data_IF_997490569094
#
_entry.id   IF_997490569094
#
_cell.length_a   1.000
_cell.length_b   1.000
_cell.length_c   1.000
_cell.angle_alpha   90.00
_cell.angle_beta   90.00
_cell.angle_gamma   90.00
#
_symmetry.space_group_name_H-M   'P 1'
#
loop_
_entity.id
_entity.type
_entity.pdbx_description
1 polymer ?
#
# COMPACT_ATOMS: atom_id res chain seq x y z
N UNK A 1 2.39 -1.33 0.84
CA UNK A 1 3.38 -0.66 0.78
C UNK A 1 1.69 0.69 0.38
N UNK A 2 0.68 0.66 0.25
CA UNK A 2 -0.38 1.60 -0.25
C UNK A 2 -0.84 2.67 0.81
N UNK A 3 -0.70 2.32 2.12
CA UNK A 3 -0.43 2.89 3.15
C UNK A 3 0.74 2.92 4.60
N UNK A 4 2.18 2.73 3.75
CA UNK A 4 2.93 3.16 3.99
C UNK A 4 3.66 4.43 3.16
N UNK A 5 3.07 5.06 2.19
CA UNK A 5 3.46 6.28 0.86
C UNK A 5 2.41 7.13 1.92
N UNK A 6 2.86 8.21 2.77
CA UNK A 6 2.26 9.69 2.67
C UNK A 6 1.24 10.43 1.67
N UNK A 7 0.56 9.56 0.91
CA UNK A 7 -0.70 9.78 0.20
C UNK A 7 -1.33 9.65 1.23
N UNK A 8 -1.89 8.34 1.79
CA UNK A 8 -2.94 8.67 3.24
C UNK A 8 -2.76 9.97 3.81
N UNK A 9 -1.58 10.50 4.10
CA UNK A 9 -1.17 11.09 5.51
C UNK A 9 -1.61 12.62 4.80
N UNK A 10 -1.74 12.91 3.09
CA UNK A 10 -1.57 14.26 2.53
C UNK A 10 -3.27 14.59 2.46
N UNK A 11 -4.10 13.45 3.00
CA UNK A 11 -5.84 13.45 3.40
C UNK A 11 -6.13 14.03 4.68
N UNK A 12 -5.42 14.04 5.74
CA UNK A 12 -5.77 14.38 7.08
C UNK A 12 -4.41 14.74 7.63
N UNK A 13 -5.07 15.73 8.44
CA UNK A 13 -3.91 16.78 9.44
C UNK A 13 -3.45 15.54 10.38
N UNK A 14 -1.62 15.98 10.76
CA UNK A 14 -0.65 14.98 11.62
C UNK A 14 -1.81 14.69 13.05
N UNK A 15 -2.39 15.20 13.75
CA UNK A 15 -3.65 15.42 14.41
C UNK A 15 -4.63 14.50 14.22
N UNK A 16 -4.94 14.01 13.21
CA UNK A 16 -6.27 13.09 12.81
C UNK A 16 -5.40 11.98 12.64
N UNK A 17 -4.13 11.43 12.75
CA UNK A 17 -3.90 10.10 12.32
C UNK A 17 -4.32 9.50 13.82
N UNK A 18 -4.58 8.30 14.12
CA UNK A 18 -4.32 7.64 15.10
C UNK A 18 -3.12 7.04 15.65
N UNK A 19 -2.72 7.16 16.80
CA UNK A 19 -1.47 6.04 17.12
C UNK A 19 -1.37 5.01 16.46
N UNK A 20 0.21 4.77 16.12
CA UNK A 20 0.67 3.79 15.52
C UNK A 20 0.35 2.23 16.01
N UNK A 21 -0.19 1.34 15.46
CA UNK A 21 -0.60 0.20 16.37
C UNK A 21 -0.68 -1.03 15.33
N UNK A 22 0.21 -2.09 15.33
CA UNK A 22 0.55 -2.57 14.07
C UNK A 22 0.58 -4.12 14.46
N UNK A 23 -0.17 -4.45 15.60
CA UNK A 23 -0.34 -5.69 16.28
C UNK A 23 -1.20 -6.26 17.19
N UNK A 24 -1.63 -5.48 17.45
CA UNK A 24 -3.10 -5.00 18.19
C UNK A 24 -3.33 -3.13 18.52
N UNK A 25 -4.69 -3.32 18.74
CA UNK A 25 -4.88 -1.71 18.95
C UNK A 25 -4.46 -1.49 20.58
N UNK A 26 -3.72 -0.93 21.07
CA UNK A 26 -2.74 -0.77 22.17
C UNK A 26 -3.36 1.31 22.73
N UNK A 27 -4.14 1.55 22.23
CA UNK A 27 -4.87 3.31 22.73
C UNK A 27 -6.77 2.41 22.17
N UNK A 28 -7.78 3.77 23.19
CA UNK A 28 -9.00 4.12 23.21
C UNK A 28 -9.45 4.34 22.01
N UNK A 29 -9.91 3.60 20.96
CA UNK A 29 -10.56 4.55 19.62
C UNK A 29 -11.60 5.18 20.21
N UNK A 30 -12.04 5.31 21.57
CA UNK A 30 -13.28 6.04 22.08
C UNK A 30 -13.05 7.63 22.80
N UNK A 31 -11.64 7.35 22.82
CA UNK A 31 -10.92 8.94 23.65
C UNK A 31 -10.03 9.52 22.90
N UNK A 32 -9.88 9.24 21.23
CA UNK A 32 -9.21 10.21 20.69
C UNK A 32 -10.26 10.46 19.39
N UNK A 33 -9.78 11.82 18.80
CA UNK A 33 -10.48 12.44 17.46
C UNK A 33 -9.68 12.45 16.69
N UNK A 34 -9.22 11.20 16.05
CA UNK A 34 -8.60 10.63 15.12
C UNK A 34 -9.67 10.11 14.02
N UNK A 35 -8.71 10.32 12.51
CA UNK A 35 -9.79 10.07 11.74
C UNK A 35 -9.11 8.68 10.37
N UNK A 36 -8.01 8.50 10.60
CA UNK A 36 -7.05 7.61 9.86
C UNK A 36 -6.10 6.54 10.67
N UNK A 37 -6.64 5.45 10.60
CA UNK A 37 -5.91 4.58 10.94
C UNK A 37 -5.13 3.12 9.82
N UNK A 38 -3.86 3.23 10.07
CA UNK A 38 -3.20 2.27 8.76
C UNK A 38 -2.93 1.00 10.20
N UNK A 39 -2.95 -0.10 10.11
CA UNK A 39 -2.52 -1.44 10.51
C UNK A 39 -2.13 -2.42 9.66
N UNK A 40 -1.35 -3.79 10.16
CA UNK A 40 -1.85 -4.50 10.00
C UNK A 40 -2.06 -5.66 10.16
N UNK A 41 -3.24 -5.41 11.33
CA UNK A 41 -4.16 -6.15 11.74
C UNK A 41 -5.21 -6.18 10.88
N UNK A 42 -5.67 -7.78 11.61
CA UNK A 42 -6.84 -8.32 10.54
C UNK A 42 -8.51 -7.85 11.33
N UNK A 43 -9.41 -7.92 10.04
CA UNK A 43 -10.94 -7.37 10.38
C UNK A 43 -11.28 -7.65 11.74
N UNK A 44 -10.94 -8.67 12.64
CA UNK A 44 -11.57 -8.43 13.61
C UNK A 44 -11.29 -7.17 15.28
N UNK A 45 -10.20 -6.42 14.09
CA UNK A 45 -10.34 -4.70 14.90
C UNK A 45 -11.75 -3.91 14.90
N UNK A 46 -12.41 -4.20 13.99
CA UNK A 46 -13.73 -3.37 13.34
C UNK A 46 -14.60 -3.48 14.63
N UNK A 47 -14.30 -4.93 15.68
CA UNK A 47 -14.97 -4.93 16.77
C UNK A 47 -15.02 -3.99 17.84
N UNK A 48 -13.80 -2.98 17.58
CA UNK A 48 -13.24 -1.94 18.38
C UNK A 48 -13.75 -0.60 17.96
N UNK A 49 -13.61 -0.44 17.06
CA UNK A 49 -14.12 0.98 16.23
C UNK A 49 -15.79 1.09 16.61
N UNK A 50 -16.27 2.44 16.25
CA UNK A 50 -17.74 2.36 15.75
C UNK A 50 -17.69 2.35 14.55
N UNK A 51 -18.66 1.25 14.13
CA UNK A 51 -19.33 0.44 12.60
C UNK A 51 -19.69 1.03 12.01
N UNK A 52 -20.73 2.67 12.50
CA UNK A 52 -21.45 3.25 11.50
C UNK A 52 -20.57 4.92 11.15
N UNK A 53 -19.41 4.72 11.96
CA UNK A 53 -18.22 5.79 11.72
C UNK A 53 -17.17 5.31 10.66
N UNK A 54 -16.72 4.10 10.59
CA UNK A 54 -15.58 3.61 10.39
C UNK A 54 -15.57 3.25 8.83
N UNK A 55 -15.15 3.54 7.94
CA UNK A 55 -14.93 2.61 6.28
C UNK A 55 -13.99 2.21 6.18
N UNK A 56 -14.04 0.51 5.75
CA UNK A 56 -12.36 0.22 5.37
C UNK A 56 -11.83 0.14 4.22
N UNK A 57 -10.36 0.21 3.92
CA UNK A 57 -10.25 0.11 2.66
C UNK A 57 -9.14 -0.50 2.54
N UNK A 58 -9.10 -1.08 1.44
CA UNK A 58 -7.76 -2.31 1.36
C UNK A 58 -7.27 -2.51 0.05
N UNK A 59 -6.39 -3.21 0.12
CA UNK A 59 -5.79 -3.53 -1.20
C UNK A 59 -5.23 -5.19 -1.29
N UNK A 60 -5.51 -6.06 -2.11
CA UNK A 60 -4.75 -7.43 -2.33
C UNK A 60 -3.66 -7.36 -3.25
N UNK A 61 -3.29 -8.36 -3.16
CA UNK A 61 -2.07 -8.92 -3.65
C UNK A 61 -2.44 -10.45 -4.64
N UNK A 62 -1.70 -10.55 -5.77
CA UNK A 62 -1.73 -11.80 -5.90
C UNK A 62 -1.03 -12.96 -5.05
N UNK A 63 -1.64 -14.24 -4.63
CA UNK A 63 -1.17 -14.83 -3.67
C UNK A 63 0.60 -15.44 -3.97
N UNK A 64 0.89 -15.69 -5.02
CA UNK A 64 2.18 -16.01 -5.28
C UNK A 64 3.15 -15.18 -5.35
N UNK A 65 2.81 -13.64 -5.46
CA UNK A 65 3.57 -12.80 -5.35
C UNK A 65 3.32 -12.11 -4.25
N UNK A 66 2.87 -12.55 -3.40
CA UNK A 66 2.77 -12.46 -1.57
C UNK A 66 4.00 -13.05 -0.86
N UNK A 67 3.55 -14.85 -1.28
CA UNK A 67 4.51 -15.81 -0.75
C UNK A 67 5.71 -15.32 -0.84
N UNK A 68 6.40 -14.95 -2.04
CA UNK A 68 7.45 -14.71 -2.45
C UNK A 68 7.89 -13.39 -1.74
N UNK A 69 7.56 -12.08 -2.00
CA UNK A 69 7.72 -10.89 -1.03
C UNK A 69 7.47 -11.02 0.52
N UNK A 70 6.75 -12.13 1.15
CA UNK A 70 6.79 -12.35 2.35
C UNK A 70 8.18 -12.82 2.82
N UNK A 71 8.71 -14.01 1.83
CA UNK A 71 10.08 -14.79 1.99
C UNK A 71 10.94 -14.04 1.89
N UNK A 72 10.75 -13.51 0.73
CA UNK A 72 12.17 -12.18 0.76
C UNK A 72 11.93 -11.43 1.59
N UNK A 73 11.04 -10.96 1.89
CA UNK A 73 11.28 -9.44 2.97
C UNK A 73 11.74 -9.97 4.20
N UNK A 74 11.04 -11.22 4.80
CA UNK A 74 11.29 -11.89 6.35
C UNK A 74 13.32 -12.34 6.06
N UNK A 75 13.31 -12.96 4.98
CA UNK A 75 15.34 -12.83 5.03
C UNK A 75 16.03 -11.52 4.68
N UNK A 76 15.29 -10.41 4.46
CA UNK A 76 15.88 -9.29 4.22
C UNK A 76 16.05 -8.69 5.31
N UNK A 77 15.12 -8.69 6.12
CA UNK A 77 14.84 -7.79 7.46
C UNK A 77 16.15 -8.67 8.34
N UNK A 78 15.69 -10.21 8.24
CA UNK A 78 16.50 -10.87 9.28
C UNK A 78 18.00 -10.94 8.56
N UNK A 79 18.56 -10.74 7.79
CA UNK A 79 20.08 -10.59 7.48
C UNK A 79 20.66 -9.40 8.05
N UNK A 80 19.92 -8.47 8.14
CA UNK A 80 20.37 -6.71 8.66
C UNK A 80 20.93 -7.36 10.10
N UNK A 81 20.23 -8.03 10.82
CA UNK A 81 21.07 -8.86 12.28
C UNK A 81 22.56 -9.68 11.99
N UNK A 82 22.61 -10.05 10.97
CA UNK A 82 24.09 -10.48 10.85
C UNK A 82 25.32 -9.44 11.02
N UNK A 83 24.94 -8.11 11.34
CA UNK A 83 25.81 -7.56 12.03
C UNK A 83 26.75 -7.95 13.08
N UNK A 84 25.73 -8.71 13.86
CA UNK A 84 25.91 -8.97 15.30
C UNK A 84 26.93 -10.44 15.37
N UNK A 85 27.89 -10.70 16.48
CA UNK A 85 28.73 -11.58 16.40
C UNK A 85 27.66 -13.00 16.59
N UNK A 86 26.76 -12.99 17.00
CA UNK A 86 25.61 -14.35 17.73
C UNK A 86 25.00 -13.89 17.89
N UNK A 87 23.48 -14.49 18.13
CA UNK A 87 22.66 -14.51 18.20
C UNK A 87 21.65 -13.54 19.48
N UNK A 88 22.58 -14.22 20.50
CA UNK A 88 22.42 -13.81 21.91
C UNK A 88 22.62 -11.89 22.24
N UNK A 89 23.75 -11.89 21.26
CA UNK A 89 24.12 -10.13 20.84
C UNK A 89 23.53 -9.59 20.08
N UNK A 90 22.35 -10.24 19.00
CA UNK A 90 21.11 -9.32 18.07
C UNK A 90 19.95 -9.09 19.39
N UNK A 91 19.98 -10.30 19.71
CA UNK A 91 17.88 -10.31 20.99
C UNK A 91 18.35 -9.32 21.73
N UNK A 92 19.39 -9.08 22.36
CA UNK A 92 19.82 -8.12 23.79
C UNK A 92 19.76 -6.97 23.22
N UNK A 93 20.30 -6.68 21.82
CA UNK A 93 20.04 -5.33 21.25
C UNK A 93 18.60 -4.89 20.74
N UNK A 94 17.55 -6.01 20.67
CA UNK A 94 16.51 -5.51 20.68
C UNK A 94 15.66 -5.30 21.58
N UNK A 95 16.28 -5.44 22.91
CA UNK A 95 15.71 -5.64 24.24
C UNK A 95 16.03 -3.90 24.63
N UNK A 96 17.10 -3.50 24.24
CA UNK A 96 17.49 -2.51 24.64
C UNK A 96 17.10 -1.04 23.97
N UNK A 97 16.37 -1.61 22.97
CA UNK A 97 15.88 -0.01 22.45
C UNK A 97 14.40 0.27 22.55
N UNK A 98 14.29 0.18 23.94
CA UNK A 98 12.74 0.76 24.28
C UNK A 98 12.92 0.98 25.76
N UNK A 99 13.50 2.33 26.27
CA UNK A 99 11.83 3.37 25.98
C UNK A 99 12.32 5.01 25.62
N UNK A 100 11.44 5.37 24.38
CA UNK A 100 11.51 7.10 23.84
C UNK A 100 11.73 6.84 22.53
N UNK A 101 11.94 5.65 21.84
CA UNK A 101 11.97 5.79 20.34
C UNK A 101 10.74 5.75 19.62
N UNK A 102 10.50 7.23 18.93
CA UNK A 102 9.60 7.33 18.42
C UNK A 102 9.26 6.73 16.99
N UNK A 103 9.99 5.44 16.51
CA UNK A 103 9.64 4.94 15.33
C UNK A 103 9.14 3.48 16.06
N UNK A 104 7.96 2.51 15.21
CA UNK A 104 7.29 1.31 15.49
C UNK A 104 8.77 0.53 14.08
N UNK A 105 9.30 -0.18 15.41
CA UNK A 105 10.19 -1.50 14.65
C UNK A 105 9.50 -2.54 13.71
N UNK A 106 9.90 -2.87 12.25
CA UNK A 106 9.67 -4.33 11.78
C UNK A 106 9.31 -5.21 12.81
N UNK A 107 9.83 -5.41 13.52
CA UNK A 107 9.93 -6.29 14.70
C UNK A 107 8.49 -6.70 15.68
N UNK A 108 7.95 -5.61 15.64
CA UNK A 108 6.46 -5.07 16.42
C UNK A 108 5.51 -4.74 15.06
N UNK A 109 5.92 -5.69 14.25
CA UNK A 109 4.26 -5.62 13.26
C UNK A 109 3.95 -7.14 12.73
N UNK A 110 2.77 -7.47 12.91
CA UNK A 110 2.03 -8.34 12.89
C UNK A 110 2.76 -8.36 11.19
N UNK A 111 3.07 -9.69 10.23
CA UNK A 111 3.30 -11.29 10.81
C UNK A 111 4.98 -11.00 11.04
N UNK A 112 5.52 -9.66 10.92
CA UNK A 112 7.40 -9.75 10.82
C UNK A 112 7.62 -10.04 12.40
N UNK A 113 6.90 -9.80 13.04
CA UNK A 113 7.18 -9.53 14.56
C UNK A 113 7.71 -11.37 14.73
N UNK A 114 6.73 -12.19 13.92
CA UNK A 114 7.41 -13.86 14.32
C UNK A 114 7.83 -14.49 12.83
N UNK A 115 8.04 -14.10 12.01
CA UNK A 115 8.99 -14.69 10.52
C UNK A 115 10.39 -13.31 10.54
N UNK A 116 10.22 -12.55 11.55
CA UNK A 116 11.59 -12.15 11.34
C UNK A 116 12.79 -12.72 12.47
N UNK A 117 12.19 -13.01 13.14
CA UNK A 117 13.00 -13.59 14.72
C UNK A 117 13.32 -14.89 13.75
N UNK A 118 12.17 -15.72 13.36
CA UNK A 118 12.30 -17.70 12.80
C UNK A 118 13.46 -16.61 11.48
N UNK A 119 13.32 -16.34 10.74
CA UNK A 119 14.65 -16.15 9.86
C UNK A 119 15.79 -16.08 10.22
N UNK A 120 16.00 -14.67 11.25
CA UNK A 120 16.89 -14.80 11.99
C UNK A 120 17.58 -15.43 12.48
N UNK A 121 17.04 -16.50 13.49
CA UNK A 121 17.66 -17.75 14.13
C UNK A 121 18.54 -18.51 12.68
N UNK A 122 17.60 -18.73 11.45
CA UNK A 122 17.84 -19.79 10.52
C UNK A 122 19.55 -19.37 9.90
N UNK A 123 19.44 -17.88 9.79
CA UNK A 123 20.63 -17.45 9.36
C UNK A 123 21.79 -17.43 9.84
N UNK A 124 21.30 -17.06 10.92
CA UNK A 124 22.66 -17.03 12.28
C UNK A 124 22.92 -18.69 12.33
N UNK A 125 22.22 -19.88 11.85
CA UNK A 125 22.70 -21.32 12.35
C UNK A 125 23.60 -21.28 10.56
N UNK A 126 22.84 -21.08 9.62
CA UNK A 126 23.48 -21.47 8.53
C UNK A 126 25.12 -20.91 8.27
N UNK A 127 25.04 -19.28 8.86
CA UNK A 127 26.50 -18.60 8.82
C UNK A 127 27.15 -19.15 9.91
N UNK A 128 26.78 -19.66 11.56
CA UNK A 128 27.99 -20.71 12.25
C UNK A 128 28.29 -21.65 11.23
N UNK A 129 27.37 -22.70 10.81
CA UNK A 129 27.72 -23.94 10.23
C UNK A 129 29.10 -23.69 9.18
N UNK A 130 28.90 -22.41 8.16
CA UNK A 130 29.64 -22.31 7.19
C UNK A 130 30.77 -21.81 7.42
N UNK A 131 31.27 -21.36 8.89
CA UNK A 131 32.28 -20.95 9.62
C UNK A 131 32.76 -22.26 9.84
N UNK A 132 31.98 -23.37 10.43
CA UNK A 132 32.68 -24.42 11.01
C UNK A 132 33.27 -25.25 9.94
N UNK A 133 32.04 -25.44 8.78
CA UNK A 133 32.88 -26.09 7.31
C UNK A 133 33.64 -25.65 6.49
N UNK A 134 34.07 -24.01 6.94
CA UNK A 134 35.45 -23.25 6.37
C UNK A 134 35.39 -22.62 4.96
N UNK A 135 35.66 -22.69 4.32
CA UNK A 135 35.58 -21.58 2.81
C UNK A 135 34.72 -22.73 1.81
N UNK A 136 33.55 -22.82 1.54
CA UNK A 136 32.83 -23.11 0.83
C UNK A 136 32.47 -22.38 -0.43
N UNK A 137 33.14 -22.77 -2.22
CA UNK A 137 32.52 -21.75 -3.29
C UNK A 137 31.40 -22.42 -3.19
N UNK A 138 30.29 -21.81 -2.91
CA UNK A 138 28.81 -21.27 -3.37
C UNK A 138 28.78 -20.60 -4.55
N UNK A 139 28.03 -21.59 -5.34
CA UNK A 139 27.91 -20.90 -6.91
C UNK A 139 26.56 -20.48 -6.60
N UNK A 140 26.25 -19.07 -7.49
CA UNK A 140 24.97 -18.26 -7.42
C UNK A 140 24.16 -19.66 -8.65
N UNK A 141 23.53 -19.89 -8.10
CA UNK A 141 22.62 -20.74 -9.42
C UNK A 141 21.46 -20.43 -8.66
N UNK A 142 20.43 -20.91 -8.19
CA UNK A 142 19.40 -20.29 -7.40
C UNK A 142 18.80 -19.83 -6.40
N UNK A 143 18.64 -18.51 -6.23
CA UNK A 143 18.41 -18.22 -5.04
C UNK A 143 16.93 -18.91 -4.42
N UNK A 144 16.40 -19.25 -4.35
CA UNK A 144 15.14 -20.04 -4.12
C UNK A 144 16.12 -21.18 -3.74
N UNK A 145 16.84 -21.65 -3.91
CA UNK A 145 17.10 -23.34 -3.23
C UNK A 145 18.86 -23.06 -3.10
N UNK A 146 19.32 -21.88 -1.96
CA UNK A 146 20.54 -21.69 -1.72
C UNK A 146 20.68 -22.87 -0.26
N UNK A 147 20.32 -23.67 0.26
CA UNK A 147 20.89 -24.54 1.52
C UNK A 147 21.72 -23.36 2.51
N UNK A 148 22.75 -23.78 1.82
CA UNK A 148 24.04 -23.27 2.98
C UNK A 148 23.57 -21.98 3.18
N UNK A 149 23.16 -20.49 2.67
CA UNK A 149 23.34 -19.68 2.51
C UNK A 149 21.78 -18.81 3.39
N UNK A 150 20.82 -19.22 2.91
CA UNK A 150 19.35 -19.25 3.49
C UNK A 150 18.23 -20.37 3.18
N UNK A 151 17.31 -20.41 4.13
CA UNK A 151 16.02 -21.39 3.75
C UNK A 151 15.68 -21.55 2.38
N UNK A 152 15.88 -22.50 1.81
CA UNK A 152 14.73 -23.14 0.68
C UNK A 152 13.62 -22.57 0.42
N UNK A 153 13.47 -21.70 -0.24
CA UNK A 153 11.47 -21.82 -0.51
C UNK A 153 10.74 -22.76 -0.30
N UNK A 154 11.10 -24.03 -0.77
CA UNK A 154 10.13 -24.82 -0.65
C UNK A 154 10.68 -25.57 0.96
N UNK A 155 11.33 -25.24 1.49
CA UNK A 155 11.64 -25.41 3.33
C UNK A 155 10.03 -24.86 3.66
N UNK A 156 10.54 -23.37 3.69
CA UNK A 156 9.64 -21.72 3.80
C UNK A 156 8.22 -22.55 3.65
N UNK A 157 7.95 -22.94 2.84
CA UNK A 157 6.24 -22.81 2.52
C UNK A 157 6.01 -24.29 3.08
N UNK A 158 6.52 -24.97 3.92
CA UNK A 158 6.43 -26.41 4.31
C UNK A 158 6.17 -26.27 5.97
N UNK A 159 7.26 -25.19 6.33
CA UNK A 159 7.31 -24.85 7.48
C UNK A 159 5.90 -24.26 8.34
N UNK A 160 5.52 -25.35 9.28
CA UNK A 160 3.99 -25.16 10.04
C UNK A 160 3.72 -23.83 10.85
N UNK A 161 5.22 -22.67 10.38
CA UNK A 161 5.08 -21.53 11.24
C UNK A 161 4.77 -20.56 9.78
N UNK A 162 5.03 -21.15 8.29
CA UNK A 162 4.00 -20.20 7.33
C UNK A 162 2.94 -20.93 7.28
N UNK A 163 2.64 -21.78 7.31
CA UNK A 163 1.11 -22.44 7.55
C UNK A 163 0.75 -21.56 8.12
N UNK A 164 0.98 -21.20 9.71
CA UNK A 164 0.10 -20.14 10.45
C UNK A 164 0.08 -18.89 10.00
N UNK A 165 1.11 -18.40 9.42
CA UNK A 165 1.38 -16.70 9.59
C UNK A 165 1.21 -16.23 8.01
N UNK A 166 1.16 -17.09 7.10
CA UNK A 166 1.29 -16.60 5.34
C UNK A 166 0.39 -17.33 4.66
N UNK A 167 0.18 -18.66 4.81
CA UNK A 167 -0.59 -19.28 3.26
C UNK A 167 -2.12 -19.07 4.26
N UNK A 168 -2.59 -18.74 2.86
CA UNK A 168 -4.56 -18.20 3.38
C UNK A 168 -4.26 -16.64 4.16
N UNK A 169 -3.47 -16.32 4.02
CA UNK A 169 -3.04 -15.16 4.84
C UNK A 169 -3.72 -14.05 4.59
N UNK A 170 -4.42 -13.47 3.42
CA UNK A 170 -4.91 -12.87 3.44
C UNK A 170 -6.48 -12.75 3.01
N UNK A 171 -6.92 -13.93 2.85
CA UNK A 171 -8.05 -14.61 3.25
C UNK A 171 -8.71 -14.34 5.04
N UNK A 172 -8.07 -15.09 5.63
CA UNK A 172 -7.60 -14.58 6.74
C UNK A 172 -7.56 -13.42 8.02
N UNK A 173 -6.82 -12.40 7.13
CA UNK A 173 -7.01 -11.31 7.63
C UNK A 173 -8.33 -10.29 6.85
N UNK A 174 -8.63 -10.59 6.09
CA UNK A 174 -10.36 -9.98 5.81
C UNK A 174 -11.55 -10.62 6.64
N UNK A 175 -10.87 -11.85 6.71
CA UNK A 175 -11.91 -12.78 7.72
C UNK A 175 -11.44 -12.83 9.47
N UNK A 176 -11.10 -11.39 9.68
CA UNK A 176 -10.65 -11.12 11.19
C UNK A 176 -9.96 -12.54 12.12
N UNK A 177 -9.64 -13.86 11.32
CA UNK A 177 -9.19 -14.99 11.44
C UNK A 177 -7.60 -15.10 11.75
N UNK A 178 -6.80 -14.44 11.71
CA UNK A 178 -5.06 -14.12 11.85
C UNK A 178 -4.95 -14.86 13.49
N UNK A 179 -3.83 -15.40 13.49
CA UNK A 179 -3.42 -15.23 14.83
C UNK A 179 -3.04 -14.33 15.77
N UNK A 180 -3.44 -12.85 14.76
CA UNK A 180 -3.48 -11.98 15.50
C UNK A 180 -4.74 -10.96 16.01
N UNK A 181 -6.07 -11.87 15.41
CA UNK A 181 -7.35 -11.52 16.07
C UNK A 181 -7.17 -11.24 17.42
N UNK A 182 -8.31 -10.23 17.78
CA UNK A 182 -8.82 -9.45 18.92
C UNK A 182 -9.74 -10.96 20.10
N UNK A 183 -10.10 -11.76 19.14
CA UNK A 183 -10.88 -12.89 19.84
C UNK A 183 -10.22 -13.86 19.88
N UNK A 184 -10.61 -14.65 21.28
CA UNK A 184 -9.54 -15.83 21.19
C UNK A 184 -9.99 -17.20 20.58
N UNK A 185 -11.13 -16.95 20.26
CA UNK A 185 -11.65 -18.57 19.71
C UNK A 185 -11.31 -18.05 18.37
N UNK A 186 -10.92 -16.98 17.67
CA UNK A 186 -10.59 -17.19 16.36
C UNK A 186 -9.25 -18.07 15.81
N UNK A 187 -8.48 -18.33 16.85
CA UNK A 187 -7.23 -19.33 16.90
C UNK A 187 -7.93 -20.46 16.60
N UNK A 188 -8.84 -21.10 17.42
CA UNK A 188 -9.42 -22.33 17.42
C UNK A 188 -10.35 -22.58 16.00
N UNK A 189 -10.84 -21.79 15.75
CA UNK A 189 -11.80 -21.47 14.11
C UNK A 189 -10.56 -21.81 13.24
N UNK A 190 -9.55 -20.86 13.51
CA UNK A 190 -8.39 -21.09 12.14
C UNK A 190 -7.91 -22.30 12.22
N UNK A 191 -7.14 -23.04 13.40
CA UNK A 191 -7.07 -24.04 13.62
C UNK A 191 -8.01 -25.73 12.92
N UNK A 192 -9.28 -25.30 13.38
CA UNK A 192 -10.29 -26.06 13.01
C UNK A 192 -10.44 -25.60 11.03
N UNK A 193 -9.95 -24.90 10.42
CA UNK A 193 -10.18 -24.55 8.66
C UNK A 193 -9.34 -25.02 8.17
N UNK A 194 -8.24 -24.89 9.17
CA UNK A 194 -6.81 -25.61 8.29
C UNK A 194 -6.53 -27.36 8.52
N UNK A 195 -7.17 -27.14 9.27
CA UNK A 195 -7.71 -29.48 9.57
C UNK A 195 -8.60 -29.94 8.80
N UNK A 196 -9.66 -28.90 8.20
CA UNK A 196 -10.72 -29.17 7.65
C UNK A 196 -11.33 -28.31 6.50
N UNK A 197 -10.47 -28.60 5.14
CA UNK A 197 -10.71 -27.60 4.34
C UNK A 197 -11.83 -27.06 3.62
N UNK A 198 -12.98 -27.81 3.66
CA UNK A 198 -14.32 -27.85 3.55
C UNK A 198 -14.97 -26.69 4.51
N UNK A 199 -14.37 -26.59 5.48
CA UNK A 199 -14.81 -24.95 6.31
C UNK A 199 -14.56 -23.62 5.99
N UNK A 200 -13.06 -23.82 5.39
CA UNK A 200 -12.36 -22.75 4.44
C UNK A 200 -13.03 -22.26 3.24
N UNK A 201 -14.31 -22.65 2.71
CA UNK A 201 -15.27 -22.23 2.16
C UNK A 201 -16.13 -21.17 2.33
N UNK A 202 -17.04 -21.34 4.08
CA UNK A 202 -17.69 -20.35 4.54
C UNK A 202 -16.93 -19.26 5.18
N UNK A 203 -15.33 -19.12 5.53
CA UNK A 203 -13.85 -18.56 5.70
C UNK A 203 -14.60 -17.54 4.57
N UNK A 204 -14.35 -18.10 3.52
CA UNK A 204 -14.15 -17.42 2.21
C UNK A 204 -15.23 -16.48 2.02
N UNK A 205 -16.60 -17.12 1.95
CA UNK A 205 -17.44 -16.25 1.87
C UNK A 205 -17.56 -15.55 2.94
N UNK A 206 -17.68 -15.42 4.07
CA UNK A 206 -17.48 -14.10 5.20
C UNK A 206 -16.38 -13.19 4.55
N UNK A 207 -15.05 -13.41 4.22
CA UNK A 207 -14.34 -12.56 3.29
C UNK A 207 -14.66 -11.82 2.29
N UNK A 208 -15.73 -12.36 1.30
CA UNK A 208 -15.88 -12.02 0.23
C UNK A 208 -17.27 -10.86 0.41
N UNK A 209 -17.96 -11.31 1.49
CA UNK A 209 -19.24 -10.24 1.70
C UNK A 209 -18.32 -9.05 2.88
N UNK A 210 -17.07 -9.28 3.25
CA UNK A 210 -16.56 -8.15 4.04
C UNK A 210 -15.85 -7.31 3.09
N UNK A 211 -15.20 -8.03 1.45
CA UNK A 211 -14.82 -6.67 0.94
C UNK A 211 -15.62 -6.12 0.21
N UNK A 212 -17.10 -6.59 -0.67
CA UNK A 212 -18.20 -5.94 -0.85
C UNK A 212 -18.47 -4.64 0.26
N UNK A 213 -18.38 -5.21 1.35
CA UNK A 213 -18.63 -3.61 3.01
C UNK A 213 -17.94 -3.13 2.93
N UNK A 214 -16.44 -3.25 2.37
CA UNK A 214 -15.46 -2.25 2.05
C UNK A 214 -15.07 -0.81 1.03
N UNK A 215 -15.02 0.20 1.87
CA UNK A 215 -15.32 1.34 0.93
C UNK A 215 -14.59 1.38 -0.34
N UNK A 216 -13.36 0.48 -0.63
CA UNK A 216 -12.39 0.59 -1.53
C UNK A 216 -11.81 -0.59 -1.18
N UNK A 217 -11.76 -1.19 -2.77
CA UNK A 217 -10.97 -2.87 -2.86
C UNK A 217 -9.90 -2.26 -3.82
N UNK A 218 -8.41 -2.15 -3.75
CA UNK A 218 -7.79 -2.27 -4.88
C UNK A 218 -6.64 -3.05 -4.89
N UNK A 219 -5.76 -3.44 -6.16
CA UNK A 219 -4.68 -4.57 -6.32
C UNK A 219 -3.43 -3.74 -6.22
N UNK A 220 -2.50 -5.01 -6.01
CA UNK A 220 -0.81 -4.47 -5.51
C UNK A 220 -0.22 -4.48 -6.95
N UNK A 221 -0.91 -5.17 -7.81
CA UNK A 221 -0.30 -5.55 -9.46
C UNK A 221 -0.61 -4.37 -9.84
N UNK A 222 -1.77 -3.63 -9.74
CA UNK A 222 -2.62 -2.53 -10.56
C UNK A 222 -2.01 -1.36 -9.78
N UNK A 223 -0.76 -1.32 -9.24
CA UNK A 223 -0.69 0.02 -8.08
C UNK A 223 -1.05 1.10 -8.22
N UNK A 224 -0.46 1.94 -9.07
CA UNK A 224 -0.74 3.29 -9.81
C UNK A 224 -2.23 3.52 -10.26
N UNK A 225 -2.67 2.55 -10.69
CA UNK A 225 -4.37 2.76 -11.04
C UNK A 225 -4.94 2.30 -9.92
N UNK A 226 -4.88 1.40 -9.08
CA UNK A 226 -5.26 1.54 -7.59
C UNK A 226 -5.45 2.77 -6.88
N UNK A 227 -3.94 3.06 -6.90
CA UNK A 227 -3.89 4.65 -6.34
C UNK A 227 -5.06 5.88 -6.97
N UNK A 228 -4.81 6.30 -8.05
CA UNK A 228 -5.58 6.90 -9.18
C UNK A 228 -7.41 6.53 -8.85
N UNK A 229 -7.73 5.31 -8.86
CA UNK A 229 -9.43 4.97 -8.51
C UNK A 229 -9.40 5.23 -6.72
N UNK A 230 -8.44 4.70 -5.81
CA UNK A 230 -8.98 5.43 -4.44
C UNK A 230 -8.86 7.25 -4.66
N UNK A 231 -7.89 7.87 -5.43
CA UNK A 231 -7.74 9.28 -5.23
C UNK A 231 -9.49 9.68 -5.82
N UNK A 232 -9.78 9.22 -6.74
CA UNK A 232 -11.08 9.52 -7.73
C UNK A 232 -12.31 9.36 -6.71
N UNK A 233 -12.29 7.88 -5.73
CA UNK A 233 -13.21 7.30 -4.84
C UNK A 233 -13.46 7.93 -3.60
N UNK A 234 -12.40 7.46 -3.16
CA UNK A 234 -12.10 7.92 -1.28
C UNK A 234 -11.47 8.96 -1.68
N UNK A 235 -10.44 9.64 -1.82
CA UNK A 235 -9.96 11.20 -2.19
C UNK A 235 -10.64 12.38 -2.00
N UNK A 236 -11.47 12.19 -3.28
CA UNK A 236 -12.33 13.47 -3.77
C UNK A 236 -13.62 13.49 -2.84
N UNK A 237 -13.54 12.12 -2.19
CA UNK A 237 -14.86 12.10 -0.89
C UNK A 237 -14.54 13.01 0.59
N UNK A 238 -13.35 12.97 0.96
CA UNK A 238 -12.37 13.28 1.72
C UNK A 238 -12.21 14.98 1.62
N UNK A 239 -11.96 15.04 0.24
CA UNK A 239 -11.33 16.53 0.08
C UNK A 239 -12.65 17.18 -0.09
N UNK A 240 -14.05 16.73 -0.23
CA UNK A 240 -14.99 17.42 -0.46
C UNK A 240 -15.43 17.66 0.96
N UNK A 241 -15.47 16.40 2.05
CA UNK A 241 -15.72 16.65 3.46
C UNK A 241 -15.31 17.89 4.23
N UNK A 242 -13.72 18.03 4.02
CA UNK A 242 -13.18 19.14 4.29
C UNK A 242 -13.48 20.45 3.96
N UNK A 243 -13.78 20.47 2.81
CA UNK A 243 -14.12 21.77 2.16
C UNK A 243 -15.25 22.32 2.62
N UNK A 244 -16.37 21.16 3.09
CA UNK A 244 -17.61 21.74 3.63
C UNK A 244 -17.43 22.09 5.21
N UNK A 245 -16.41 21.07 6.01
CA UNK A 245 -16.22 21.56 7.60
C UNK A 245 -15.69 22.96 7.28
N UNK A 246 -14.60 23.61 6.67
CA UNK A 246 -13.75 24.50 6.46
C UNK A 246 -14.78 25.73 6.09
N UNK A 247 -15.90 25.88 5.44
CA UNK A 247 -16.68 26.76 4.86
C UNK A 247 -17.99 26.53 5.88
N UNK A 248 -17.83 25.90 6.93
CA UNK A 248 -19.16 26.05 8.05
C UNK A 248 -18.32 26.75 9.06
N UNK A 249 -17.08 26.38 9.03
CA UNK A 249 -16.49 27.37 10.36
C UNK A 249 -16.17 28.52 9.99
N UNK A 250 -15.78 28.72 8.56
CA UNK A 250 -15.90 30.94 8.65
C UNK A 250 -17.20 30.85 8.66
N UNK A 251 -18.04 30.77 8.27
CA UNK A 251 -19.19 30.97 8.56
C UNK A 251 -19.95 31.35 9.69
N UNK A 252 -19.20 30.03 10.80
CA UNK A 252 -19.20 30.13 12.18
C UNK A 252 -18.57 31.44 12.87
N UNK A 253 -17.28 31.18 12.19
CA UNK A 253 -16.53 32.38 12.42
C UNK A 253 -16.92 34.05 12.32
N UNK A 254 -17.32 33.94 11.44
CA UNK A 254 -18.07 35.06 10.87
C UNK A 254 -19.30 35.59 11.79
N UNK A 255 -19.65 34.70 12.45
CA UNK A 255 -20.84 34.76 13.34
C UNK A 255 -20.49 35.36 14.84
N UNK A 256 -19.78 35.20 14.69
CA UNK A 256 -18.71 35.05 16.55
C UNK A 256 -18.07 36.55 16.70
N UNK A 257 -17.90 37.18 15.54
CA UNK A 257 -16.85 38.06 15.84
C UNK A 257 -17.31 39.61 16.83
N UNK A 258 -17.39 39.16 18.27
CA UNK A 258 -17.76 40.13 18.65
C UNK A 258 -17.26 39.91 20.87
N UNK A 259 -16.21 40.38 21.09
CA UNK A 259 -15.66 40.66 21.85
C UNK A 259 -15.06 39.15 22.18
N UNK A 260 -13.05 39.21 22.64
CA UNK A 260 -12.58 40.50 23.18
C UNK A 260 -10.78 39.71 23.65
N UNK A 261 -10.01 40.71 23.33
CA UNK A 261 -8.82 40.43 24.00
C UNK A 261 -7.77 39.58 24.38
N UNK A 262 -7.05 38.94 23.87
CA UNK A 262 -5.43 39.37 24.12
C UNK A 262 -4.90 38.48 25.50
N UNK A 263 -4.14 37.54 25.48
CA UNK A 263 -2.08 37.86 26.49
C UNK A 263 -1.85 36.69 25.66
N UNK A 264 -0.53 37.22 25.23
CA UNK A 264 1.01 36.03 25.18
C UNK A 264 1.41 35.98 26.49
N UNK A 265 2.47 34.74 26.33
CA UNK A 265 3.61 35.14 26.97
C UNK A 265 4.62 33.72 27.13
N UNK A 266 5.45 33.86 27.04
CA UNK A 266 6.60 33.29 26.09
C UNK A 266 7.98 33.17 27.32
N UNK A 267 8.71 31.67 26.66
CA UNK A 267 9.98 31.29 26.89
C UNK A 267 10.82 30.94 28.30
N UNK A 268 11.95 30.43 28.65
CA UNK A 268 12.91 29.22 27.93
C UNK A 268 13.69 28.09 28.23
N UNK A 269 14.08 27.65 27.69
CA UNK A 269 15.49 27.35 27.71
C UNK A 269 16.07 25.67 28.15
N UNK A 270 16.77 25.17 27.97
CA UNK A 270 18.15 24.58 27.86
C UNK A 270 18.57 23.71 26.55
N UNK A 271 19.99 23.58 26.23
CA UNK A 271 20.61 23.29 25.56
C UNK A 271 21.38 21.89 26.14
N UNK A 272 21.71 21.52 25.48
CA UNK A 272 22.77 19.97 25.92
C UNK A 272 23.01 18.99 24.68
N UNK A 273 24.10 19.09 24.16
CA UNK A 273 25.07 18.42 22.95
C UNK A 273 25.15 17.06 23.50
N UNK A 274 25.14 15.69 22.70
CA UNK A 274 26.04 15.06 22.97
C UNK A 274 26.16 13.41 21.87
N UNK A 275 26.79 13.02 20.70
CA UNK A 275 27.05 12.61 19.71
C UNK A 275 26.87 10.99 20.05
N UNK A 276 25.65 10.12 19.19
CA UNK A 276 25.25 9.13 19.32
C UNK A 276 24.55 8.78 17.62
N UNK A 277 25.68 8.12 17.48
CA UNK A 277 25.37 7.41 16.04
C UNK A 277 24.68 6.33 15.84
N UNK A 278 23.54 6.65 15.73
CA UNK A 278 22.03 6.35 15.58
C UNK A 278 21.20 6.20 14.31
N UNK A 279 20.75 5.26 13.49
CA UNK A 279 20.26 5.39 12.35
C UNK A 279 19.07 6.39 11.71
N UNK A 280 19.82 7.45 11.92
CA UNK A 280 18.73 8.35 11.27
C UNK A 280 19.22 8.40 10.13
N UNK A 281 18.42 8.04 8.90
CA UNK A 281 17.71 8.03 7.76
C UNK A 281 16.37 7.43 6.85
N UNK A 282 15.59 7.35 8.11
CA UNK A 282 14.42 6.92 7.81
C UNK A 282 12.86 8.12 7.71
N UNK A 283 13.18 8.61 9.16
CA UNK A 283 12.77 9.84 9.29
C UNK A 283 12.90 11.70 9.13
N UNK A 284 14.29 11.88 8.16
CA UNK A 284 14.35 12.94 7.68
C UNK A 284 13.46 13.09 6.36
N UNK A 285 11.94 13.34 6.19
CA UNK A 285 11.57 13.89 5.02
C UNK A 285 9.91 14.93 6.29
N UNK A 286 10.64 15.87 6.68
CA UNK A 286 9.63 16.68 7.75
C UNK A 286 10.00 17.15 9.02
N UNK A 287 11.37 17.85 8.81
CA UNK A 287 12.37 18.57 9.90
C UNK A 287 11.57 20.07 9.32
N UNK A 288 10.78 20.55 10.43
CA UNK A 288 10.15 21.44 11.02
C UNK A 288 10.19 22.88 9.79
N UNK A 289 9.65 22.55 8.99
CA UNK A 289 9.22 24.35 8.35
C UNK A 289 7.90 24.13 7.76
N UNK A 290 7.02 22.92 8.20
CA UNK A 290 5.51 23.05 7.22
C UNK A 290 4.43 23.51 8.35
N UNK A 291 5.11 23.98 9.47
CA UNK A 291 4.10 24.93 10.57
C UNK A 291 3.39 26.32 9.53
N UNK A 292 3.52 26.64 9.01
CA UNK A 292 2.51 27.39 7.90
C UNK A 292 2.55 27.33 6.50
N UNK A 293 3.24 26.50 6.01
CA UNK A 293 3.08 26.30 4.36
C UNK A 293 2.06 25.11 3.88
N UNK A 294 0.69 25.16 4.18
CA UNK A 294 -0.74 24.16 3.42
C UNK A 294 -1.37 24.83 3.72
N UNK A 295 -2.17 26.32 3.68
CA UNK A 295 -3.54 26.22 3.29
C UNK A 295 -3.89 26.04 1.86
N UNK A 296 -3.43 25.53 1.10
CA UNK A 296 -3.56 25.13 -0.22
C UNK A 296 -4.60 24.19 -0.56
N UNK A 297 -5.70 24.47 -1.17
CA UNK A 297 -7.01 23.15 -1.38
C UNK A 297 -6.14 22.05 -1.50
N UNK A 298 -6.68 20.62 -0.87
CA UNK A 298 -6.06 19.69 -1.71
C UNK A 298 -7.16 18.97 -2.91
N UNK A 299 -6.38 18.67 -4.13
CA UNK A 299 -6.82 17.69 -5.14
C UNK A 299 -6.28 16.93 -5.61
N UNK A 300 -7.39 15.87 -6.49
CA UNK A 300 -7.27 14.90 -6.38
C UNK A 300 -5.91 14.85 -7.41
N UNK A 301 -5.91 15.78 -8.09
CA UNK A 301 -4.30 15.68 -8.99
C UNK A 301 -2.63 15.93 -8.18
N UNK A 302 -3.08 16.58 -7.00
CA UNK A 302 -2.12 17.07 -6.35
C UNK A 302 -1.91 16.15 -5.20
N UNK A 303 -2.88 15.13 -5.14
CA UNK A 303 -3.05 14.10 -4.03
C UNK A 303 -1.96 13.09 -5.14
N UNK A 304 -2.49 12.77 -6.19
CA UNK A 304 -1.47 11.94 -7.09
C UNK A 304 -0.33 12.37 -7.27
N UNK A 305 0.01 13.21 -7.37
CA UNK A 305 1.63 14.18 -7.32
C UNK A 305 2.11 13.81 -6.23
N UNK A 306 1.73 13.95 -4.76
CA UNK A 306 2.23 13.46 -3.52
C UNK A 306 2.61 11.71 -3.65
N UNK A 307 1.77 11.08 -4.14
CA UNK A 307 1.69 9.57 -4.60
C UNK A 307 3.20 9.35 -5.49
N UNK A 308 2.95 9.83 -6.48
CA UNK A 308 4.59 9.56 -7.47
C UNK A 308 5.66 9.83 -7.01
N UNK A 309 5.71 11.07 -5.68
CA UNK A 309 6.95 11.71 -5.39
C UNK A 309 7.44 10.93 -4.21
N UNK A 310 6.28 9.94 -3.75
CA UNK A 310 6.53 9.55 -2.43
C UNK A 310 7.29 7.87 -2.76
N UNK A 311 5.95 7.25 -3.83
CA UNK A 311 6.60 5.66 -4.66
C UNK A 311 8.09 5.89 -4.80
N UNK A 312 8.48 7.07 -5.34
CA UNK A 312 9.85 7.16 -6.14
C UNK A 312 11.01 7.18 -4.98
N UNK A 313 10.75 8.08 -3.72
CA UNK A 313 11.45 8.03 -2.57
C UNK A 313 11.43 6.60 -2.00
N UNK A 314 10.11 5.86 -1.28
CA UNK A 314 10.49 4.85 -0.89
C UNK A 314 11.14 3.92 -1.71
N UNK A 315 11.22 3.63 -3.14
CA UNK A 315 11.80 2.73 -3.86
C UNK A 315 13.40 2.58 -3.83
N UNK A 316 13.40 4.11 -3.48
CA UNK A 316 15.36 3.94 -3.64
C UNK A 316 15.08 3.55 -2.41
N UNK A 317 14.80 4.25 -1.33
CA UNK A 317 15.45 3.81 0.35
C UNK A 317 15.34 2.33 0.46
N UNK A 318 14.42 1.90 0.23
CA UNK A 318 13.88 0.10 0.15
C UNK A 318 15.21 -0.40 -0.40
N UNK A 319 15.58 -0.18 -1.89
CA UNK A 319 16.82 -0.55 -2.70
C UNK A 319 18.03 -0.36 -2.18
N UNK A 320 18.38 0.57 -1.47
CA UNK A 320 19.36 0.64 -0.45
C UNK A 320 19.17 0.04 0.31
N UNK A 321 18.24 -0.17 1.40
CA UNK A 321 18.45 -1.25 2.58
C UNK A 321 18.64 -3.10 1.98
N UNK A 322 17.96 -3.01 1.08
CA UNK A 322 17.90 -4.29 0.69
C UNK A 322 19.53 -5.07 0.21
N UNK A 323 20.26 -3.28 -1.07
CA UNK A 323 21.37 -3.89 -1.14
C UNK A 323 21.88 -4.21 0.28
N UNK A 324 21.99 -3.53 1.37
CA UNK A 324 23.05 -3.21 2.25
C UNK A 324 22.94 -5.03 3.22
N UNK A 325 21.44 -5.03 3.35
CA UNK A 325 21.01 -6.64 4.03
C UNK A 325 21.37 -7.65 3.80
N UNK A 326 21.38 -7.73 1.81
CA UNK A 326 21.67 -8.79 1.04
C UNK A 326 22.90 -8.90 1.02
N UNK A 327 23.47 -8.13 0.70
CA UNK A 327 25.32 -8.08 1.44
C UNK A 327 26.30 -9.31 2.12
N UNK A 328 25.39 -9.49 3.24
CA UNK A 328 25.51 -10.16 4.24
C UNK A 328 25.47 -11.41 3.83
N UNK A 329 24.20 -11.92 2.76
CA UNK A 329 24.10 -13.48 2.81
C UNK A 329 24.58 -13.56 1.28
N UNK A 330 24.85 -12.88 0.50
CA UNK A 330 25.73 -12.66 -0.65
C UNK A 330 26.47 -14.72 -0.94
N UNK A 331 26.12 -15.03 -1.80
CA UNK A 331 26.06 -14.39 -3.08
C UNK A 331 24.15 -15.17 -2.89
N UNK A 332 23.52 -15.39 -2.19
CA UNK A 332 21.63 -15.32 -2.29
C UNK A 332 21.55 -13.67 -2.18
N UNK A 333 20.79 -13.49 -3.80
CA UNK A 333 19.97 -12.28 -4.04
C UNK A 333 18.57 -12.98 -4.70
N UNK A 334 17.51 -12.29 -4.46
CA UNK A 334 16.20 -12.00 -4.87
C UNK A 334 16.25 -11.41 -5.81
N UNK A 335 15.01 -11.46 -6.93
CA UNK A 335 14.60 -10.41 -8.18
C UNK A 335 13.34 -11.34 -8.53
N UNK A 336 12.65 -10.12 -9.07
CA UNK A 336 11.67 -10.83 -9.92
C UNK A 336 11.44 -11.81 -11.10
N UNK A 337 12.53 -11.42 -12.02
CA UNK A 337 13.26 -12.24 -12.78
C UNK A 337 13.49 -13.67 -12.15
N UNK A 338 14.01 -13.68 -11.27
CA UNK A 338 14.47 -15.19 -10.59
C UNK A 338 13.46 -15.48 -9.87
N UNK A 339 12.36 -15.01 -9.43
CA UNK A 339 11.23 -15.46 -9.46
C UNK A 339 10.32 -16.87 -10.40
N UNK A 340 10.73 -16.73 -11.90
CA UNK A 340 9.87 -17.24 -12.95
C UNK A 340 11.31 -18.72 -13.55
N UNK A 341 12.68 -18.63 -12.23
CA UNK A 341 12.97 -19.91 -12.45
C UNK A 341 12.80 -20.41 -11.34
N UNK A 342 12.03 -20.50 -10.51
CA UNK A 342 11.60 -21.66 -9.11
C UNK A 342 10.62 -22.51 -10.23
N UNK A 343 11.01 -23.82 -9.94
CA UNK A 343 10.23 -24.89 -10.73
C UNK A 343 8.17 -24.74 -10.45
N UNK A 344 7.23 -25.08 -11.40
CA UNK A 344 6.62 -24.98 -11.63
C UNK A 344 6.01 -26.21 -10.39
N UNK A 345 6.84 -26.89 -9.78
CA UNK A 345 5.99 -28.02 -8.66
C UNK A 345 6.15 -27.12 -7.30
N UNK A 346 7.33 -26.06 -7.40
CA UNK A 346 6.94 -25.35 -5.98
C UNK A 346 5.67 -24.20 -6.29
N UNK A 347 5.77 -23.93 -7.45
CA UNK A 347 4.49 -22.36 -8.05
C UNK A 347 2.98 -23.61 -7.76
N UNK A 348 2.76 -24.93 -8.45
CA UNK A 348 1.40 -25.49 -8.06
C UNK A 348 1.56 -25.99 -6.64
N UNK A 349 2.49 -26.32 -5.79
CA UNK A 349 2.13 -26.56 -4.26
C UNK A 349 2.36 -24.48 -3.19
N UNK A 350 2.45 -24.04 -3.98
CA UNK A 350 1.89 -22.61 -3.64
C UNK A 350 0.85 -22.58 -3.86
N UNK A 351 0.25 -22.70 -4.92
CA UNK A 351 -1.22 -22.50 -5.63
C UNK A 351 -1.86 -23.25 -4.37
N UNK A 352 -1.58 -24.37 -4.09
CA UNK A 352 -2.42 -25.35 -3.32
C UNK A 352 -2.84 -25.04 -2.04
N UNK A 353 -1.68 -24.46 -1.59
CA UNK A 353 -1.54 -23.83 -0.16
C UNK A 353 -2.34 -22.97 0.07
N UNK A 354 -2.54 -22.21 -0.84
CA UNK A 354 -3.32 -20.78 -1.11
C UNK A 354 -4.63 -20.56 -1.70
N UNK A 355 -5.29 -22.04 -2.08
CA UNK A 355 -6.46 -21.98 -2.74
C UNK A 355 -7.41 -20.81 -2.05
N UNK A 356 -7.78 -20.17 -0.66
CA UNK A 356 -8.66 -19.19 -0.29
C UNK A 356 -8.57 -18.23 -0.87
N UNK A 357 -7.28 -17.79 -1.10
CA UNK A 357 -6.32 -16.75 -1.24
C UNK A 357 -6.53 -16.27 -2.91
N UNK A 358 -6.57 -17.32 -3.58
CA UNK A 358 -6.73 -17.21 -4.95
C UNK A 358 -8.38 -16.94 -5.57
N UNK A 359 -8.91 -18.16 -4.51
CA UNK A 359 -10.45 -17.37 -4.86
C UNK A 359 -10.85 -15.71 -4.36
N UNK A 360 -10.60 -15.76 -3.36
CA UNK A 360 -10.61 -14.12 -2.98
C UNK A 360 -9.97 -13.15 -3.74
N UNK A 361 -9.17 -13.09 -4.30
CA UNK A 361 -8.06 -12.16 -4.99
C UNK A 361 -8.95 -12.33 -6.64
N UNK A 362 -9.46 -13.48 -6.88
CA UNK A 362 -10.16 -13.25 -8.37
C UNK A 362 -11.32 -12.77 -7.97
N UNK A 363 -12.20 -13.03 -6.65
CA UNK A 363 -13.13 -11.67 -6.50
C UNK A 363 -13.33 -10.41 -6.38
N UNK A 364 -11.74 -9.95 -5.68
CA UNK A 364 -11.33 -8.73 -5.83
C UNK A 364 -10.87 -7.93 -6.86
N UNK A 365 -10.45 -8.39 -7.95
CA UNK A 365 -10.09 -8.06 -9.47
C UNK A 365 -11.50 -7.76 -9.69
N UNK A 366 -12.99 -8.52 -9.90
CA UNK A 366 -14.13 -8.51 -10.21
C UNK A 366 -13.95 -7.15 -8.91
N UNK A 367 -14.37 -6.86 -8.14
CA UNK A 367 -14.70 -5.67 -7.04
C UNK A 367 -14.12 -4.77 -7.84
N UNK A 368 -12.81 -4.72 -8.35
CA UNK A 368 -12.20 -3.47 -9.00
C UNK A 368 -12.33 -3.26 -10.05
N UNK A 369 -12.40 -3.85 -11.36
CA UNK A 369 -12.49 -4.28 -12.17
C UNK A 369 -13.96 -3.16 -12.25
N UNK A 370 -15.16 -3.72 -11.44
CA UNK A 370 -16.58 -2.67 -11.17
C UNK A 370 -16.15 -0.99 -10.83
N UNK A 371 -15.31 -1.35 -10.00
CA UNK A 371 -14.94 0.10 -9.12
C UNK A 371 -14.43 0.62 -10.07
N UNK A 372 -13.34 0.36 -11.38
CA UNK A 372 -13.07 1.07 -12.34
C UNK A 372 -13.91 1.58 -13.61
N UNK A 373 -14.92 1.01 -13.74
CA UNK A 373 -15.50 1.21 -14.60
C UNK A 373 -16.57 2.25 -14.65
N UNK A 374 -17.13 2.43 -13.19
CA UNK A 374 -18.24 2.94 -12.74
C UNK A 374 -17.17 4.78 -12.39
N UNK A 375 -15.96 4.67 -12.09
CA UNK A 375 -14.90 5.48 -12.18
C UNK A 375 -14.75 6.62 -13.47
N UNK A 376 -14.63 5.61 -14.34
CA UNK A 376 -14.40 6.58 -16.09
C UNK A 376 -15.94 6.25 -16.22
N UNK A 377 -16.76 6.31 -16.28
CA UNK A 377 -18.32 6.69 -16.83
C UNK A 377 -18.58 8.05 -15.88
N UNK A 378 -18.23 7.83 -14.79
CA UNK A 378 -19.00 9.15 -13.75
C UNK A 378 -17.41 10.44 -14.28
N UNK A 379 -16.70 9.93 -14.78
CA UNK A 379 -15.71 11.01 -15.22
C UNK A 379 -15.39 11.53 -16.91
N UNK A 380 -16.23 10.70 -17.70
CA UNK A 380 -16.89 10.97 -18.94
C UNK A 380 -18.04 11.78 -18.74
N UNK A 381 -19.02 11.57 -17.47
CA UNK A 381 -20.44 12.19 -17.93
C UNK A 381 -20.18 13.79 -17.69
N UNK A 382 -19.11 13.85 -16.10
CA UNK A 382 -18.89 15.02 -16.03
C UNK A 382 -18.20 15.96 -16.89
N UNK A 383 -17.32 15.35 -17.77
CA UNK A 383 -16.66 15.84 -18.70
C UNK A 383 -17.70 16.39 -20.47
N UNK A 384 -18.66 15.31 -19.74
CA UNK A 384 -19.62 15.54 -21.41
C UNK A 384 -20.37 17.09 -20.51
N UNK A 385 -20.75 17.09 -19.62
CA UNK A 385 -21.97 18.06 -18.66
C UNK A 385 -21.38 19.01 -18.58
N UNK A 386 -19.73 19.37 -18.81
CA UNK A 386 -19.01 20.59 -18.35
C UNK A 386 -18.91 21.39 -20.24
N UNK A 387 -18.83 20.42 -21.15
CA UNK A 387 -19.21 20.93 -22.44
C UNK A 387 -19.83 21.58 -23.05
N UNK A 388 -21.73 20.83 -22.13
CA UNK A 388 -22.83 21.31 -22.46
C UNK A 388 -23.40 22.39 -21.62
N UNK A 389 -22.98 22.95 -20.52
CA UNK A 389 -22.80 23.70 -20.07
C UNK A 389 -22.28 25.27 -19.76
N UNK A 390 -21.25 24.79 -21.04
CA UNK A 390 -20.52 26.54 -21.62
C UNK A 390 -21.60 26.89 -22.19
N UNK A 391 -21.42 28.40 -22.19
CA UNK A 391 -22.35 29.17 -23.06
C UNK A 391 -21.70 29.55 -24.63
N UNK A 392 -20.05 29.25 -24.40
CA UNK A 392 -19.28 29.36 -25.55
C UNK A 392 -19.34 28.45 -26.23
N UNK A 393 -19.42 26.71 -25.68
CA UNK A 393 -19.01 25.89 -26.05
C UNK A 393 -19.93 25.10 -27.31
N UNK A 394 -20.96 25.56 -27.07
CA UNK A 394 -22.33 25.45 -28.22
C UNK A 394 -22.17 26.14 -29.30
N UNK A 395 -21.63 27.66 -29.08
CA UNK A 395 -21.17 28.33 -30.03
C UNK A 395 -19.74 28.06 -31.26
N UNK A 396 -18.98 27.71 -30.11
CA UNK A 396 -17.96 27.13 -31.26
C UNK A 396 -17.60 25.79 -31.89
N UNK A 397 -18.86 25.04 -31.19
CA UNK A 397 -18.88 24.03 -31.93
C UNK A 397 -19.72 23.99 -33.00
N UNK A 398 -20.72 24.85 -33.14
CA UNK A 398 -21.50 25.53 -34.35
C UNK A 398 -20.49 26.32 -35.69
N UNK A 399 -19.63 27.39 -35.07
CA UNK A 399 -18.86 27.71 -35.75
C UNK A 399 -17.50 26.59 -36.44
N UNK A 400 -17.26 26.07 -35.63
CA UNK A 400 -16.12 24.00 -36.00
C UNK A 400 -16.64 23.77 -37.08
N UNK A 401 -18.09 23.26 -36.72
CA UNK A 401 -18.99 22.56 -37.42
C UNK A 401 -19.59 23.19 -39.18
N UNK A 402 -19.60 24.42 -39.16
CA UNK A 402 -20.14 25.67 -40.55
C UNK A 402 -18.87 25.41 -41.15
N UNK A 403 -17.82 25.84 -40.32
CA UNK A 403 -16.18 25.98 -41.10
C UNK A 403 -15.74 24.96 -41.71
N UNK A 404 -16.01 23.60 -41.00
CA UNK A 404 -15.26 22.14 -41.86
C UNK A 404 -16.65 21.94 -42.93
N UNK A 405 -17.63 22.54 -42.60
CA UNK A 405 -18.70 21.91 -43.94
C UNK A 405 -18.22 22.78 -45.24
N UNK A 406 -17.65 24.07 -44.86
CA UNK A 406 -17.51 25.17 -45.84
C UNK A 406 -16.53 24.52 -46.21
N UNK A 407 -15.15 24.03 -46.15
CA UNK A 407 -13.61 23.66 -46.26
C UNK A 407 -14.16 22.51 -47.08
N UNK A 408 -14.97 21.54 -46.53
CA UNK A 408 -15.32 20.41 -47.45
C UNK A 408 -16.17 20.71 -49.19
N UNK A 409 -17.50 22.02 -48.31
CA UNK A 409 -17.74 22.28 -50.02
C UNK A 409 -16.73 22.78 -50.89
N UNK A 410 -15.79 23.29 -50.50
CA UNK A 410 -15.07 24.13 -50.89
C UNK A 410 -13.87 23.12 -51.84
N UNK A 411 -13.89 21.82 -51.02
CA UNK A 411 -12.72 21.21 -51.25
C UNK A 411 -13.47 20.37 -52.78
N UNK A 412 -14.29 20.24 -52.52
CA UNK A 412 -15.60 19.41 -54.07
C UNK A 412 -16.02 20.19 -55.20
N UNK A 413 -16.02 21.38 -54.76
CA UNK A 413 -15.65 22.77 -56.16
C UNK A 413 -14.84 22.98 -56.78
N UNK A 414 -13.41 22.83 -56.03
CA UNK A 414 -12.28 22.66 -56.63
C UNK A 414 -11.22 21.24 -57.16
N UNK A 415 -12.26 20.22 -57.00
CA UNK A 415 -12.36 19.02 -57.35
C UNK A 415 -13.48 18.80 -58.83
N UNK A 416 -14.57 19.41 -58.74
CA UNK A 416 -15.38 19.65 -59.85
C UNK A 416 -14.86 20.21 -61.06
N UNK A 417 -14.10 21.60 -60.67
CA UNK A 417 -13.77 22.91 -61.08
C UNK A 417 -12.45 22.00 -61.79
N UNK A 418 -11.91 20.79 -61.58
CA UNK A 418 -10.77 20.66 -61.79
C UNK A 418 -10.75 19.51 -62.76
N UNK A 419 -12.40 18.52 -62.41
CA UNK A 419 -12.70 17.30 -62.99
C UNK A 419 -13.38 18.45 -64.47
N UNK A 420 -13.53 19.59 -64.72
CA UNK A 420 -14.45 19.76 -65.73
C UNK A 420 -13.30 20.53 -66.68
N UNK A 421 -12.08 21.31 -66.03
CA UNK A 421 -10.91 21.58 -66.99
C UNK A 421 -10.16 20.02 -67.50
N UNK A 422 -10.66 19.12 -66.74
CA UNK A 422 -10.06 17.80 -67.73
C UNK A 422 -10.98 17.84 -68.62
N UNK A 423 -11.87 17.60 -68.50
CA UNK A 423 -12.90 17.22 -69.55
C UNK A 423 -12.76 18.34 -70.37
N UNK A 424 -12.36 19.45 -70.42
CA UNK A 424 -12.73 20.59 -71.56
C UNK A 424 -11.29 20.67 -72.16
N UNK A 425 -10.40 19.89 -71.96
CA UNK A 425 -8.83 19.40 -72.34
C UNK A 425 -9.33 18.16 -73.60
N UNK A 426 -10.12 17.60 -73.51
CA UNK A 426 -10.05 16.20 -74.35
C UNK A 426 -11.43 16.89 -75.47
N UNK A 427 -10.92 17.83 -76.07
CA UNK A 427 -11.06 17.84 -77.75
C UNK A 427 -10.86 17.03 -78.59
N UNK A 428 -11.76 16.07 -79.15
CA UNK A 428 -11.03 15.23 -80.55
C UNK A 428 -11.26 16.67 -81.30
#
# INVERSE_FOLDING_TARGET
MFCACSFLKRLYANAQECPRSYDKLRFDPRKQECRLLATHDDYSMMSKLPKEKTSVVTILRNPVDRIFSTYEFSIEVAARFLVHPNLTSATKMVGRLRPGATGVSTLDIWPWKYLVPWMREDLFARRDARKMMGSIDIKRNDPYNMEEMVMPLQEYINDPRAHELVHNGETFQVAGLTNNSYFAESHEVRCCVQKHKILGEHVLEVAKKRLDDMLYVGLTEDHRESATMFANVVGAQVISQALTENSSMESAANSKSGQGSSHSESLPDNDDNQDSTSDHKADEIGSTEDLEEKKETMTVGKLMEAYEGCISSLRKTQSRRRKSSLKRISPANFSKEDRSRVSEVVIEQIRSLNHLDFELYKYAQEIFAKQHKHVVEKLSSMESESMFNNPGGITMWKFFSSAMCIVVLLALLFLFVNARRRMSKVKI
#
